data_IF_696080940550
#
_entry.id   IF_696080940550
#
_cell.length_a   1.000
_cell.length_b   1.000
_cell.length_c   1.000
_cell.angle_alpha   90.00
_cell.angle_beta   90.00
_cell.angle_gamma   90.00
#
_symmetry.space_group_name_H-M   'P 1'
#
loop_
_entity.id
_entity.type
_entity.pdbx_description
1 polymer ?
#
# COMPACT_ATOMS: atom_id res chain seq x y z
N UNK A 1 13.13 -13.04 -12.73
CA UNK A 1 11.94 -12.97 -11.75
C UNK A 1 11.19 -11.62 -12.24
N UNK A 2 9.68 -12.43 -12.36
CA UNK A 2 8.87 -11.22 -12.70
C UNK A 2 7.60 -11.29 -11.48
N UNK A 3 6.89 -10.01 -11.14
CA UNK A 3 5.87 -9.94 -11.01
C UNK A 3 4.76 -10.11 -11.34
N UNK A 4 3.91 -11.19 -10.72
CA UNK A 4 2.81 -11.55 -11.77
C UNK A 4 1.23 -11.30 -11.37
N UNK A 5 1.41 -11.13 -9.54
CA UNK A 5 0.34 -10.80 -9.17
C UNK A 5 0.80 -9.92 -7.95
N UNK A 6 -0.64 -8.87 -7.52
CA UNK A 6 -0.73 -8.12 -6.50
C UNK A 6 -1.85 -8.35 -5.84
N UNK A 7 -1.84 -8.65 -4.39
CA UNK A 7 -2.93 -8.86 -3.10
C UNK A 7 -2.83 -7.29 -2.59
N UNK A 8 -4.03 -7.01 -2.22
CA UNK A 8 -4.41 -5.30 -1.49
C UNK A 8 -5.52 -5.22 -1.10
N UNK A 9 -5.42 -5.57 0.61
CA UNK A 9 -6.13 -5.69 2.18
C UNK A 9 -5.87 -4.22 2.57
N UNK A 10 -6.86 -3.55 2.11
CA UNK A 10 -7.32 -2.26 3.00
C UNK A 10 -7.60 -3.31 3.96
N UNK A 11 -7.59 -2.59 5.50
CA UNK A 11 -7.54 -3.18 6.78
C UNK A 11 -7.85 -1.76 8.34
N UNK A 12 -8.43 -1.90 9.07
CA UNK A 12 -9.17 -1.42 10.45
C UNK A 12 -8.71 -1.79 11.49
N UNK A 13 -7.27 -1.17 11.85
CA UNK A 13 -6.85 -2.07 13.32
C UNK A 13 -7.46 -1.30 14.51
N UNK A 14 -8.08 -1.72 14.87
CA UNK A 14 -8.73 -1.25 16.42
C UNK A 14 -7.50 -0.91 17.65
N UNK A 15 -7.33 0.37 18.06
CA UNK A 15 -6.43 0.76 18.75
C UNK A 15 -7.10 0.06 20.28
N UNK A 16 -5.83 0.08 21.06
CA UNK A 16 -5.94 -0.59 22.80
C UNK A 16 -6.58 0.79 23.59
N UNK A 17 -6.38 1.94 22.82
CA UNK A 17 -6.38 3.47 23.61
C UNK A 17 -7.35 4.30 22.71
N UNK A 18 -8.17 5.02 22.20
CA UNK A 18 -8.11 6.02 21.08
C UNK A 18 -6.98 7.18 21.30
N UNK A 19 -6.33 7.34 20.38
CA UNK A 19 -5.42 8.37 20.14
C UNK A 19 -5.81 9.71 19.65
N UNK A 20 -5.51 10.47 20.75
CA UNK A 20 -5.84 11.82 20.41
C UNK A 20 -4.76 12.75 20.21
N UNK A 21 -4.80 13.79 19.39
CA UNK A 21 -4.04 15.17 18.99
C UNK A 21 -4.98 16.23 19.05
N UNK A 22 -4.60 17.12 18.98
CA UNK A 22 -5.00 18.93 18.44
C UNK A 22 -6.04 18.10 16.98
N UNK A 23 -5.63 17.56 16.15
CA UNK A 23 -6.46 17.67 14.98
C UNK A 23 -7.64 16.37 14.86
N UNK A 24 -7.58 16.10 16.24
CA UNK A 24 -9.04 15.15 16.46
C UNK A 24 -8.75 13.86 17.58
N UNK A 25 -9.63 12.68 17.29
CA UNK A 25 -9.30 11.56 17.79
C UNK A 25 -9.60 10.36 17.46
N UNK A 26 -8.89 9.12 17.24
CA UNK A 26 -9.14 8.14 16.34
C UNK A 26 -9.24 7.11 17.20
N UNK A 27 -9.48 6.15 16.80
CA UNK A 27 -10.17 4.71 17.72
C UNK A 27 -9.58 3.74 16.88
N UNK A 28 -8.92 3.32 15.94
CA UNK A 28 -8.27 2.50 14.65
C UNK A 28 -7.50 3.01 13.83
N UNK A 29 -6.84 2.34 13.45
CA UNK A 29 -5.23 2.34 12.85
C UNK A 29 -6.26 1.84 11.17
N UNK A 30 -5.67 3.08 9.99
CA UNK A 30 -6.43 2.57 8.72
C UNK A 30 -4.81 2.33 7.66
N UNK A 31 -4.84 0.65 7.39
CA UNK A 31 -3.70 0.57 6.83
C UNK A 31 -3.96 -0.07 5.04
N UNK A 32 -2.97 -0.28 4.36
CA UNK A 32 -3.32 -0.99 3.24
C UNK A 32 -1.98 -1.78 3.40
N UNK A 33 -2.59 -3.32 3.57
CA UNK A 33 -1.24 -4.39 3.57
C UNK A 33 -1.30 -4.80 1.79
N UNK A 34 -0.01 -5.04 0.96
CA UNK A 34 0.35 -5.76 0.09
C UNK A 34 0.95 -7.25 -0.23
N UNK A 35 0.86 -7.45 -1.49
CA UNK A 35 1.61 -8.75 -1.74
C UNK A 35 2.24 -8.73 -2.86
N UNK A 36 3.44 -8.96 -3.25
CA UNK A 36 3.62 -8.85 -4.21
C UNK A 36 3.71 -10.46 -5.03
N UNK A 37 3.63 -10.93 -5.70
CA UNK A 37 3.77 -12.34 -5.67
C UNK A 37 5.04 -12.52 -7.37
N UNK A 38 5.91 -13.23 -7.21
CA UNK A 38 6.28 -13.32 -8.33
C UNK A 38 6.44 -14.57 -9.40
N UNK A 39 6.79 -15.07 -10.31
CA UNK A 39 6.70 -16.47 -11.37
C UNK A 39 7.79 -17.37 -10.41
N UNK A 40 8.59 -16.96 -9.65
CA UNK A 40 9.41 -17.61 -8.76
C UNK A 40 9.13 -18.58 -7.80
N UNK A 41 7.74 -18.29 -7.22
CA UNK A 41 7.06 -18.27 -5.97
C UNK A 41 7.67 -17.76 -4.84
N UNK A 42 8.29 -16.26 -5.26
CA UNK A 42 8.83 -15.09 -4.26
C UNK A 42 7.45 -14.50 -3.56
N UNK A 43 7.03 -14.02 -2.42
CA UNK A 43 6.55 -13.12 -2.14
C UNK A 43 7.30 -12.11 -1.12
N UNK A 44 6.48 -10.79 -1.74
CA UNK A 44 7.26 -9.28 -1.10
C UNK A 44 6.05 -9.29 -0.37
N UNK A 45 6.12 -8.72 1.10
CA UNK A 45 4.64 -7.76 1.76
C UNK A 45 5.54 -6.28 1.94
N UNK A 46 3.99 -5.21 2.09
CA UNK A 46 4.53 -3.80 2.32
C UNK A 46 3.19 -3.73 3.09
N UNK A 47 3.47 -2.47 3.74
CA UNK A 47 2.17 -1.63 4.03
C UNK A 47 2.23 0.06 3.96
N UNK A 48 1.07 0.65 3.36
CA UNK A 48 1.18 2.01 3.95
C UNK A 48 -0.34 2.22 4.80
N UNK A 49 0.46 3.01 6.16
CA UNK A 49 -0.28 3.21 7.25
C UNK A 49 -0.47 4.92 7.60
N UNK A 50 -2.15 4.84 8.05
CA UNK A 50 -2.52 6.04 7.83
C UNK A 50 -3.19 6.15 9.15
N UNK A 51 -1.98 7.29 9.83
CA UNK A 51 -2.70 7.58 11.32
C UNK A 51 -3.70 8.87 11.16
N UNK A 52 -3.49 9.89 10.31
CA UNK A 52 -4.58 10.82 10.31
C UNK A 52 -5.09 11.00 8.64
N UNK A 53 -5.95 11.31 8.07
CA UNK A 53 -6.27 11.49 6.68
C UNK A 53 -5.48 12.93 6.40
N UNK A 54 -5.06 13.90 6.78
CA UNK A 54 -4.92 15.27 7.49
C UNK A 54 -3.30 15.42 7.22
N UNK A 55 -2.94 14.37 7.72
CA UNK A 55 -1.29 14.18 7.83
C UNK A 55 -0.56 14.13 6.40
N UNK A 56 -0.88 12.89 5.46
CA UNK A 56 -0.20 12.79 4.24
C UNK A 56 -1.20 13.23 3.42
N UNK A 57 -2.60 13.45 3.30
CA UNK A 57 -3.30 13.75 2.57
C UNK A 57 -4.10 12.82 1.77
N UNK A 58 -3.54 11.27 2.26
CA UNK A 58 -3.64 9.96 1.69
C UNK A 58 -4.89 9.49 2.37
N UNK A 59 -6.05 9.08 2.32
CA UNK A 59 -6.80 8.20 2.24
C UNK A 59 -6.56 6.38 1.81
N UNK A 60 -7.45 5.30 2.86
CA UNK A 60 -7.41 3.94 2.84
C UNK A 60 -8.19 3.95 1.03
N UNK A 61 -9.02 5.01 0.94
CA UNK A 61 -9.55 4.61 -0.61
C UNK A 61 -8.42 5.18 -1.68
N UNK A 62 -7.76 6.05 -1.40
CA UNK A 62 -7.02 6.89 -2.33
C UNK A 62 -6.01 5.75 -2.67
N UNK A 63 -5.40 5.54 -1.74
CA UNK A 63 -4.23 4.24 -2.04
C UNK A 63 -4.43 3.00 -2.33
N UNK A 64 -6.01 2.38 -2.54
CA UNK A 64 -6.38 1.67 -2.67
C UNK A 64 -6.58 1.56 -3.97
N UNK A 65 -7.17 2.63 -4.65
CA UNK A 65 -7.56 2.72 -5.52
C UNK A 65 -6.44 3.11 -6.61
N UNK A 66 -5.10 3.87 -6.37
CA UNK A 66 -3.75 3.87 -7.06
C UNK A 66 -3.43 2.60 -7.12
N UNK A 67 -3.17 1.57 -6.11
CA UNK A 67 -2.63 0.49 -6.28
C UNK A 67 -3.43 -0.47 -7.70
N UNK A 68 -5.03 -0.20 -7.66
CA UNK A 68 -5.47 -1.10 -8.60
C UNK A 68 -5.26 -0.30 -9.79
N UNK A 69 -6.24 0.81 -9.70
CA UNK A 69 -5.60 1.36 -10.97
C UNK A 69 -4.70 1.99 -12.06
N UNK A 70 -3.50 2.17 -11.44
CA UNK A 70 -2.12 2.41 -12.31
C UNK A 70 -0.83 1.67 -11.31
N UNK A 71 -0.52 1.03 -9.82
CA UNK A 71 0.81 1.17 -10.04
C UNK A 71 0.65 -0.78 -9.93
N UNK A 72 -0.38 -1.47 -9.59
CA UNK A 72 -0.54 -2.81 -9.73
C UNK A 72 -0.36 -3.12 -11.41
N UNK A 73 -1.19 -2.38 -12.46
CA UNK A 73 -1.42 -2.69 -13.66
C UNK A 73 0.53 -2.51 -14.15
N UNK A 74 0.76 -1.41 -13.39
CA UNK A 74 2.44 -1.13 -14.21
C UNK A 74 3.35 -2.23 -13.74
N UNK A 75 3.33 -2.67 -12.83
CA UNK A 75 4.36 -3.56 -11.81
C UNK A 75 4.33 -4.58 -12.49
N UNK A 76 3.06 -5.21 -13.32
CA UNK A 76 3.10 -6.90 -13.64
C UNK A 76 4.42 -6.99 -14.98
N UNK A 77 4.78 -8.03 -14.63
CA UNK A 77 5.63 -8.42 -15.46
C UNK A 77 7.66 -8.03 -15.49
N UNK A 78 7.54 -6.46 -14.35
CA UNK A 78 8.74 -6.58 -14.20
C UNK A 78 9.45 -7.38 -13.81
N UNK A 79 11.16 -7.34 -13.30
CA UNK A 79 11.57 -7.93 -12.38
C UNK A 79 11.51 -6.92 -11.39
N UNK A 80 11.17 -7.36 -9.74
CA UNK A 80 11.11 -6.28 -8.79
C UNK A 80 12.77 -5.81 -7.91
N UNK A 81 13.45 -6.29 -9.02
CA UNK A 81 15.02 -5.67 -8.37
C UNK A 81 15.25 -4.46 -9.40
N UNK A 82 14.33 -4.38 -10.51
CA UNK A 82 14.76 -3.27 -11.83
C UNK A 82 13.86 -1.99 -10.78
N UNK A 83 14.67 -1.44 -9.83
CA UNK A 83 13.75 -0.49 -8.90
C UNK A 83 14.04 0.38 -9.31
N UNK A 84 14.97 1.23 -10.67
CA UNK A 84 15.28 2.12 -11.00
C UNK A 84 14.25 2.62 -12.18
N UNK A 85 14.33 1.23 -12.89
CA UNK A 85 13.07 1.55 -14.12
C UNK A 85 11.59 1.53 -13.55
N UNK A 86 11.51 0.61 -12.32
CA UNK A 86 10.05 0.88 -11.88
C UNK A 86 9.74 2.19 -11.52
N UNK A 87 10.03 2.91 -10.72
CA UNK A 87 10.38 4.06 -10.22
C UNK A 87 10.47 5.07 -11.41
N UNK A 88 10.81 4.66 -12.52
CA UNK A 88 11.01 5.98 -13.85
C UNK A 88 9.21 5.53 -14.70
N UNK A 89 8.59 4.28 -14.41
CA UNK A 89 7.62 4.39 -14.75
C UNK A 89 6.46 4.88 -14.28
N UNK A 90 6.86 4.33 -12.91
CA UNK A 90 5.52 4.81 -11.98
C UNK A 90 5.30 6.39 -11.74
N UNK A 91 6.06 7.31 -12.69
CA UNK A 91 5.79 8.87 -12.25
C UNK A 91 4.60 8.60 -13.21
#
# INVERSE_FOLDING_TARGET
MKIIALEIWPIKIPYKKSYSTSRGTISHGDHVVIKLITDEGITGAGEASFIHADRAGETIETVTEILHKRLGPILMGFDPFDVELIMKTAR
#
